data_IF_620136810010
#
_entry.id   IF_620136810010
#
_cell.length_a   1.000
_cell.length_b   1.000
_cell.length_c   1.000
_cell.angle_alpha   90.00
_cell.angle_beta   90.00
_cell.angle_gamma   90.00
#
_symmetry.space_group_name_H-M   'P 1'
#
loop_
_entity.id
_entity.type
_entity.pdbx_description
1 polymer ?
#
# COMPACT_ATOMS: atom_id res chain seq x y z
N UNK A 1 14.69 -15.49 -5.65
CA UNK A 1 13.36 -14.47 -5.74
C UNK A 1 13.64 -13.20 -5.31
N UNK A 2 13.99 -12.19 -5.64
CA UNK A 2 13.66 -10.73 -4.99
C UNK A 2 13.28 -10.75 -3.39
N UNK A 3 14.10 -10.80 -2.54
CA UNK A 3 13.61 -10.73 -1.26
C UNK A 3 12.79 -9.56 -0.68
N UNK A 4 12.53 -8.68 -1.43
CA UNK A 4 11.24 -7.47 -1.63
C UNK A 4 9.99 -8.47 -1.67
N UNK A 5 9.66 -9.27 -2.66
CA UNK A 5 8.74 -10.51 -3.28
C UNK A 5 8.38 -11.38 -2.05
N UNK A 6 9.26 -11.62 -1.37
CA UNK A 6 8.70 -12.56 -0.39
C UNK A 6 8.80 -12.15 1.00
N UNK A 7 8.98 -10.71 1.42
CA UNK A 7 8.70 -9.64 2.41
C UNK A 7 6.80 -9.27 2.43
N UNK A 8 6.73 -8.98 1.21
CA UNK A 8 5.52 -8.93 0.67
C UNK A 8 4.76 -9.78 0.61
N UNK A 9 4.85 -11.39 0.41
CA UNK A 9 3.86 -12.16 0.47
C UNK A 9 3.41 -12.77 2.19
N UNK A 10 4.71 -12.42 2.77
CA UNK A 10 4.57 -13.10 4.44
C UNK A 10 3.55 -11.61 5.11
N UNK A 11 4.13 -10.27 4.46
CA UNK A 11 3.24 -9.43 5.41
C UNK A 11 1.83 -9.40 4.69
N UNK A 12 1.41 -10.17 3.88
CA UNK A 12 0.11 -9.67 3.36
C UNK A 12 -0.67 -10.97 4.11
N UNK A 13 0.10 -12.50 4.17
CA UNK A 13 -0.38 -13.40 5.23
C UNK A 13 -0.55 -12.71 6.32
N UNK A 14 0.45 -12.17 7.07
CA UNK A 14 -0.06 -11.91 8.45
C UNK A 14 -1.31 -10.75 8.36
N UNK A 15 -1.52 -9.83 7.50
CA UNK A 15 -2.83 -9.29 7.16
C UNK A 15 -3.71 -9.66 7.53
N UNK A 16 -3.86 -10.94 6.40
CA UNK A 16 -5.44 -11.64 6.42
C UNK A 16 -5.84 -12.44 7.59
N UNK A 17 -4.25 -12.80 8.38
CA UNK A 17 -4.47 -13.33 10.01
C UNK A 17 -5.13 -12.50 11.06
N UNK A 18 -4.97 -11.13 10.69
CA UNK A 18 -5.18 -9.75 11.47
C UNK A 18 -6.33 -9.46 11.01
N UNK A 19 -6.73 -9.55 10.15
CA UNK A 19 -8.33 -9.65 9.27
C UNK A 19 -9.48 -10.50 9.41
N UNK A 20 -8.76 -11.65 9.80
CA UNK A 20 -9.67 -13.27 10.08
C UNK A 20 -10.24 -12.63 11.93
N UNK A 21 -9.32 -12.40 12.80
CA UNK A 21 -9.26 -12.55 14.44
C UNK A 21 -10.19 -10.88 14.00
N UNK A 22 -10.69 -9.86 13.07
CA UNK A 22 -11.10 -8.83 13.76
C UNK A 22 -12.03 -9.34 13.41
N UNK A 23 -12.53 -9.76 11.96
CA UNK A 23 -13.85 -10.03 11.98
C UNK A 23 -14.62 -11.36 13.10
N UNK A 24 -13.59 -11.73 13.84
CA UNK A 24 -14.22 -12.35 14.96
C UNK A 24 -14.91 -11.92 16.06
N UNK A 25 -14.29 -10.57 15.95
CA UNK A 25 -14.74 -9.91 16.92
C UNK A 25 -16.69 -9.12 16.89
N UNK A 26 -16.96 -9.56 15.70
CA UNK A 26 -18.15 -8.91 14.95
C UNK A 26 -18.18 -7.84 15.45
N UNK A 27 -19.69 -7.60 15.65
CA UNK A 27 -19.90 -6.60 16.52
C UNK A 27 -19.83 -5.77 17.93
N UNK A 28 -19.53 -6.75 18.64
CA UNK A 28 -19.11 -6.85 19.91
C UNK A 28 -18.39 -6.23 20.09
N UNK A 29 -16.92 -5.71 19.33
CA UNK A 29 -16.04 -4.52 20.00
C UNK A 29 -16.47 -3.28 18.99
N UNK A 30 -16.18 -2.25 19.65
CA UNK A 30 -16.46 -0.84 18.83
C UNK A 30 -15.08 -0.46 17.85
N UNK A 31 -15.09 -0.21 16.55
CA UNK A 31 -13.93 -0.71 15.51
C UNK A 31 -12.85 0.63 16.33
N UNK A 32 -13.88 1.69 17.14
CA UNK A 32 -12.34 2.17 17.41
C UNK A 32 -11.70 1.73 18.20
N UNK A 33 -12.25 1.16 19.18
CA UNK A 33 -11.61 0.26 20.23
C UNK A 33 -10.40 -1.08 19.30
N UNK A 34 -10.93 -1.41 18.55
CA UNK A 34 -10.19 -2.47 18.04
C UNK A 34 -9.18 -1.45 17.06
N UNK A 35 -9.17 -0.60 16.45
CA UNK A 35 -8.23 0.67 16.21
C UNK A 35 -6.95 0.73 16.50
N UNK A 36 -7.61 0.96 17.93
CA UNK A 36 -6.63 1.63 19.16
C UNK A 36 -5.98 0.80 19.77
N UNK A 37 -6.67 -0.28 20.27
CA UNK A 37 -5.20 -1.52 20.77
C UNK A 37 -4.52 -1.96 19.74
N UNK A 38 -5.14 -1.98 18.81
CA UNK A 38 -4.36 -3.13 17.88
C UNK A 38 -3.11 -2.33 17.39
N UNK A 39 -3.54 -0.68 17.47
CA UNK A 39 -2.31 0.29 16.51
C UNK A 39 -1.57 0.35 17.86
N UNK A 40 -1.86 0.17 18.92
CA UNK A 40 -0.98 0.55 20.40
C UNK A 40 -0.05 -0.92 20.33
N UNK A 41 -0.45 -1.76 20.13
CA UNK A 41 0.50 -2.90 19.69
C UNK A 41 1.51 -3.12 18.83
N UNK A 42 0.95 -2.54 18.14
CA UNK A 42 1.86 -2.65 16.65
C UNK A 42 2.97 -1.81 16.79
N UNK A 43 3.46 -0.81 17.77
CA UNK A 43 4.20 -0.54 18.06
C UNK A 43 5.93 -1.10 18.38
N UNK A 44 5.51 -2.43 19.10
CA UNK A 44 5.95 -3.50 19.70
C UNK A 44 6.94 -4.00 18.89
N UNK A 45 6.50 -4.64 17.46
CA UNK A 45 7.43 -4.81 16.32
C UNK A 45 8.10 -3.90 15.73
N UNK A 46 7.57 -3.08 16.14
CA UNK A 46 8.38 -1.72 15.41
C UNK A 46 9.67 -1.08 16.25
N UNK A 47 9.07 -1.06 16.93
CA UNK A 47 10.68 -1.03 18.19
C UNK A 47 11.77 -1.66 18.03
N UNK A 48 11.13 -2.49 17.99
CA UNK A 48 12.25 -4.08 18.26
C UNK A 48 12.89 -3.84 16.29
N UNK A 49 12.56 -3.64 15.59
CA UNK A 49 12.83 -3.59 13.72
C UNK A 49 13.47 -2.46 13.71
N UNK A 50 13.55 -1.79 14.69
CA UNK A 50 13.99 0.09 14.06
C UNK A 50 15.21 0.10 13.85
N UNK A 51 15.83 0.32 12.79
CA UNK A 51 17.50 0.68 12.41
C UNK A 51 18.22 1.40 13.24
N UNK A 52 19.65 0.96 12.99
CA UNK A 52 19.92 1.23 14.58
C UNK A 52 20.48 2.70 14.29
N UNK A 53 20.47 3.20 13.01
CA UNK A 53 20.41 4.76 12.60
C UNK A 53 19.33 5.83 12.80
N UNK A 54 18.02 5.36 12.87
CA UNK A 54 17.18 5.72 13.25
C UNK A 54 16.81 6.38 14.95
N UNK A 55 16.34 7.45 15.45
CA UNK A 55 16.03 7.62 16.78
C UNK A 55 14.29 7.74 16.56
N UNK A 56 13.33 6.81 17.21
CA UNK A 56 12.17 7.06 17.73
C UNK A 56 12.13 8.37 17.88
N UNK A 57 12.02 9.45 18.57
CA UNK A 57 12.02 11.08 18.69
C UNK A 57 12.50 11.81 17.37
N UNK A 58 12.66 11.29 16.47
CA UNK A 58 12.98 11.75 15.37
C UNK A 58 12.21 11.70 13.96
N UNK A 59 10.56 10.95 14.66
CA UNK A 59 9.70 10.15 13.21
C UNK A 59 9.45 11.74 12.55
N UNK A 60 8.86 12.92 13.61
CA UNK A 60 8.39 14.32 13.02
C UNK A 60 9.08 14.85 11.94
N UNK A 61 10.67 14.20 12.00
CA UNK A 61 11.74 15.03 11.34
C UNK A 61 11.48 14.29 9.93
N UNK A 62 10.63 14.79 8.99
CA UNK A 62 10.61 14.64 7.19
C UNK A 62 11.28 15.29 6.45
N UNK A 63 11.40 14.61 5.20
CA UNK A 63 11.45 15.36 4.26
C UNK A 63 10.21 16.21 3.42
N UNK A 64 9.34 15.00 3.60
CA UNK A 64 8.41 15.34 2.57
C UNK A 64 6.60 15.34 4.09
N UNK A 65 6.72 15.81 4.49
CA UNK A 65 5.73 16.54 6.17
C UNK A 65 4.07 16.39 5.33
N UNK A 66 4.39 16.76 4.51
CA UNK A 66 2.70 17.27 3.75
C UNK A 66 2.33 16.03 3.46
N UNK A 67 2.95 15.43 2.83
CA UNK A 67 2.79 13.87 2.26
C UNK A 67 2.49 12.69 3.03
N UNK A 68 3.55 12.84 3.94
CA UNK A 68 3.52 12.25 5.75
C UNK A 68 2.21 12.16 5.95
N UNK A 69 1.70 13.40 6.22
CA UNK A 69 0.77 13.72 6.99
C UNK A 69 -0.94 13.18 6.43
N UNK A 70 -0.66 13.74 4.72
CA UNK A 70 -1.92 13.50 4.07
C UNK A 70 -2.11 11.84 4.21
N UNK A 71 -1.05 11.06 4.00
CA UNK A 71 -0.91 9.66 4.01
C UNK A 71 -1.36 8.96 5.29
N UNK A 72 -0.82 10.05 6.29
CA UNK A 72 -1.31 9.23 8.12
C UNK A 72 -2.92 9.33 8.03
N UNK A 73 -3.42 10.66 7.79
CA UNK A 73 -5.03 10.97 7.56
C UNK A 73 -5.60 9.94 6.62
N UNK A 74 -5.50 9.74 5.41
CA UNK A 74 -6.26 9.09 4.64
C UNK A 74 -6.28 7.39 5.27
N UNK A 75 -4.88 7.21 5.61
CA UNK A 75 -4.78 5.53 6.68
C UNK A 75 -5.51 5.32 7.34
N UNK A 76 -6.12 6.62 8.04
CA UNK A 76 -6.97 6.60 10.25
C UNK A 76 -8.59 6.15 8.70
N UNK A 77 -8.81 6.78 8.07
CA UNK A 77 -10.09 7.08 7.17
C UNK A 77 -10.19 5.16 6.90
N UNK A 78 -9.02 5.03 5.65
CA UNK A 78 -9.30 3.30 5.52
C UNK A 78 -9.15 2.57 6.32
N UNK A 79 -8.54 2.60 7.75
CA UNK A 79 -8.30 1.70 8.69
C UNK A 79 -9.56 1.49 9.39
N UNK A 80 -10.93 2.62 9.89
CA UNK A 80 -11.85 2.53 10.20
C UNK A 80 -12.36 2.08 9.53
N UNK A 81 -12.86 2.48 8.07
CA UNK A 81 -13.61 1.87 7.45
C UNK A 81 -13.19 0.56 6.97
N UNK A 82 -12.15 0.01 6.81
CA UNK A 82 -11.86 -1.73 6.71
C UNK A 82 -12.37 -2.36 7.80
N UNK A 83 -11.69 -2.16 8.97
CA UNK A 83 -12.51 -2.92 10.42
C UNK A 83 -13.66 -3.06 10.82
N UNK A 84 -14.60 -2.08 9.97
CA UNK A 84 -16.16 -2.15 10.23
C UNK A 84 -16.39 -2.95 8.90
N UNK A 85 -16.07 -2.70 8.07
CA UNK A 85 -16.32 -3.76 6.77
C UNK A 85 -16.00 -5.39 7.26
N UNK A 86 -14.66 -5.98 8.14
CA UNK A 86 -14.38 -7.29 8.68
C UNK A 86 -15.61 -7.27 9.40
N UNK A 87 -16.00 -6.50 10.23
CA UNK A 87 -16.87 -6.84 11.09
C UNK A 87 -18.31 -7.10 10.98
N UNK A 88 -18.35 -6.83 9.70
CA UNK A 88 -20.00 -6.40 9.13
C UNK A 88 -20.52 -7.13 7.37
N UNK A 89 -19.82 -7.67 6.89
CA UNK A 89 -19.46 -8.17 5.80
C UNK A 89 -18.79 -9.32 5.66
N UNK A 90 -19.09 -10.60 4.30
CA UNK A 90 -18.06 -11.33 4.39
C UNK A 90 -16.61 -10.78 3.68
N UNK A 91 -15.47 -12.20 4.59
CA UNK A 91 -13.89 -11.41 4.15
C UNK A 91 -13.17 -11.53 2.48
N UNK A 92 -14.57 -12.88 1.87
CA UNK A 92 -14.23 -12.70 0.82
C UNK A 92 -14.69 -11.35 -0.68
N UNK A 93 -15.90 -10.96 -0.10
CA UNK A 93 -16.39 -9.99 -0.25
C UNK A 93 -15.75 -8.45 -0.20
N UNK A 94 -15.20 -8.39 0.82
CA UNK A 94 -14.61 -7.31 1.26
C UNK A 94 -13.46 -6.95 0.57
N UNK A 95 -12.69 -8.23 0.40
CA UNK A 95 -11.11 -7.88 -0.26
C UNK A 95 -11.67 -8.01 -1.77
N UNK A 96 -12.69 -8.66 -2.15
CA UNK A 96 -13.10 -8.17 -3.69
C UNK A 96 -13.38 -7.15 -3.91
N UNK A 97 -14.24 -6.08 -3.06
CA UNK A 97 -13.99 -4.55 -2.91
C UNK A 97 -12.64 -3.75 -2.77
N UNK A 98 -11.66 -4.40 -2.10
CA UNK A 98 -10.56 -3.69 -1.61
C UNK A 98 -9.62 -3.71 -3.01
N UNK A 99 -9.92 -5.12 -3.88
CA UNK A 99 -9.19 -5.20 -5.07
C UNK A 99 -9.42 -3.85 -6.13
N UNK A 100 -10.44 -3.46 -5.63
CA UNK A 100 -10.42 -2.20 -6.92
C UNK A 100 -9.47 -0.79 -6.78
N UNK A 101 -8.55 -1.54 -5.46
CA UNK A 101 -7.65 -0.51 -5.29
C UNK A 101 -6.27 0.22 -6.24
N UNK A 102 -6.31 -0.92 -7.10
CA UNK A 102 -5.44 -1.10 -8.39
C UNK A 102 -5.84 0.24 -9.21
N UNK A 103 -7.36 0.05 -9.36
CA UNK A 103 -8.15 0.60 -10.28
C UNK A 103 -8.27 2.43 -10.16
N UNK A 104 -8.17 2.49 -8.57
CA UNK A 104 -8.08 3.55 -8.33
C UNK A 104 -6.45 4.44 -8.22
N UNK A 105 -5.91 3.75 -7.95
CA UNK A 105 -4.47 3.73 -8.60
C UNK A 105 -4.20 4.66 -9.88
N UNK A 106 -4.84 3.23 -10.94
CA UNK A 106 -4.74 4.27 -12.33
C UNK A 106 -5.39 5.17 -12.44
N UNK A 107 -6.55 5.31 -11.91
CA UNK A 107 -7.54 6.85 -12.20
C UNK A 107 -6.69 7.78 -11.27
N UNK A 108 -6.37 7.93 -10.32
CA UNK A 108 -5.22 8.48 -9.39
C UNK A 108 -4.25 8.77 -10.76
N UNK A 109 -3.56 8.23 -11.10
CA UNK A 109 -2.44 8.16 -12.02
C UNK A 109 -2.61 9.36 -13.07
N UNK A 110 -3.54 8.94 -13.83
CA UNK A 110 -4.60 9.71 -15.04
C UNK A 110 -4.61 10.96 -14.52
N UNK A 111 -4.99 11.26 -13.35
CA UNK A 111 -6.16 12.37 -13.01
C UNK A 111 -4.93 13.39 -12.47
N UNK A 112 -4.10 12.70 -11.63
CA UNK A 112 -2.88 14.02 -11.04
C UNK A 112 -1.83 13.61 -11.30
N UNK A 113 -1.14 13.04 -11.74
CA UNK A 113 0.16 12.47 -12.96
C UNK A 113 -0.06 12.84 -14.50
N UNK A 114 -1.16 12.82 -14.86
CA UNK A 114 -1.51 13.09 -16.05
C UNK A 114 -0.80 11.85 -16.81
N UNK A 115 -0.61 10.52 -16.19
CA UNK A 115 -0.29 9.66 -17.13
C UNK A 115 -0.82 8.84 -18.26
N UNK A 116 -0.70 8.50 -19.31
CA UNK A 116 -1.19 8.11 -20.51
C UNK A 116 -1.31 6.53 -19.87
N UNK A 117 -2.46 5.64 -19.85
CA UNK A 117 -2.79 4.52 -19.92
C UNK A 117 -3.00 3.61 -21.36
N UNK A 118 -2.55 2.35 -21.31
CA UNK A 118 -3.34 1.62 -22.36
C UNK A 118 -4.38 1.44 -22.39
N UNK A 119 -4.65 1.37 -23.51
CA UNK A 119 -6.68 0.67 -23.84
C UNK A 119 -6.59 -1.00 -23.43
N UNK A 120 -5.79 -1.41 -23.57
CA UNK A 120 -5.32 -2.62 -22.89
C UNK A 120 -5.25 -2.97 -21.27
N UNK A 121 -4.92 -1.96 -20.55
CA UNK A 121 -4.87 -1.90 -19.20
C UNK A 121 -5.98 -1.41 -19.13
N UNK A 122 -6.96 -0.80 -19.57
CA UNK A 122 -8.12 -0.64 -19.25
C UNK A 122 -9.16 -1.10 -19.52
N UNK A 123 -9.08 -2.12 -20.03
CA UNK A 123 -9.78 -3.78 -20.50
C UNK A 123 -9.50 -4.45 -19.36
N UNK A 124 -8.03 -4.34 -18.99
CA UNK A 124 -7.96 -5.39 -17.62
C UNK A 124 -8.54 -4.75 -16.12
N UNK A 125 -8.58 -3.96 -16.23
CA UNK A 125 -9.61 -3.09 -14.89
C UNK A 125 -11.00 -3.13 -14.91
N UNK A 126 -11.49 -2.71 -16.50
CA UNK A 126 -13.10 -3.31 -16.64
C UNK A 126 -13.66 -4.87 -16.23
N UNK A 127 -12.21 -5.80 -16.63
CA UNK A 127 -13.03 -6.99 -16.30
C UNK A 127 -12.85 -7.43 -15.03
N UNK A 128 -11.52 -6.67 -14.25
CA UNK A 128 -11.64 -7.11 -12.47
C UNK A 128 -12.78 -6.25 -11.86
N UNK A 129 -13.19 -5.28 -12.43
CA UNK A 129 -14.57 -4.22 -11.87
C UNK A 129 -15.59 -5.78 -12.38
N UNK A 130 -16.03 -6.34 -13.88
CA UNK A 130 -16.74 -7.29 -13.70
C UNK A 130 -16.58 -8.51 -12.66
N UNK A 131 -15.71 -8.72 -12.48
CA UNK A 131 -15.09 -10.12 -11.50
C UNK A 131 -15.68 -9.29 -9.90
N UNK A 132 -15.71 -8.15 -9.39
CA UNK A 132 -16.28 -7.51 -7.85
C UNK A 132 -17.52 -7.89 -8.20
N UNK A 133 -18.12 -7.44 -9.15
CA UNK A 133 -20.09 -7.29 -9.09
C UNK A 133 -20.23 -8.66 -9.48
N UNK A 134 -19.47 -9.78 -9.68
CA UNK A 134 -19.99 -10.85 -9.67
C UNK A 134 -19.87 -11.68 -8.67
N UNK A 135 -18.90 -11.02 -7.56
CA UNK A 135 -18.87 -11.40 -6.10
C UNK A 135 -20.17 -10.70 -5.06
N UNK A 136 -19.75 -9.22 -5.38
CA UNK A 136 -20.90 -8.83 -4.36
C UNK A 136 -22.33 -8.50 -4.89
N UNK A 137 -22.24 -9.06 -6.39
CA UNK A 137 -24.15 -9.00 -6.83
C UNK A 137 -25.07 -8.07 -6.36
N UNK A 138 -24.93 -6.66 -6.62
CA UNK A 138 -25.23 -5.54 -6.41
C UNK A 138 -26.85 -5.56 -6.68
N UNK A 139 -27.65 -5.37 -6.01
CA UNK A 139 -29.03 -5.80 -6.72
C UNK A 139 -29.83 -7.06 -6.45
N UNK A 140 -29.04 -8.01 -6.04
CA UNK A 140 -29.36 -9.45 -5.98
C UNK A 140 -29.23 -10.08 -4.52
N UNK A 141 -28.46 -8.76 -3.76
CA UNK A 141 -28.19 -9.16 -2.41
C UNK A 141 -28.37 -7.91 -1.46
N UNK A 142 -29.02 -7.83 -0.52
CA UNK A 142 -28.57 -6.53 0.76
C UNK A 142 -27.27 -6.25 0.28
N UNK A 143 -27.29 -4.55 0.00
CA UNK A 143 -25.98 -4.15 0.04
C UNK A 143 -25.75 -3.14 2.29
N UNK A 144 -24.90 -3.76 2.13
CA UNK A 144 -24.68 -3.31 3.87
C UNK A 144 -24.02 -2.12 4.05
N UNK A 145 -23.92 -1.65 4.70
CA UNK A 145 -22.91 -0.20 4.83
C UNK A 145 -21.15 -0.89 4.55
N UNK A 146 -21.12 -2.13 5.54
CA UNK A 146 -19.32 -3.12 5.05
C UNK A 146 -19.29 -2.78 3.68
N UNK A 147 -20.08 -2.75 2.63
CA UNK A 147 -19.76 -2.53 1.09
C UNK A 147 -19.25 -1.59 0.91
N UNK A 148 -19.80 -0.29 1.60
CA UNK A 148 -19.05 1.07 1.07
C UNK A 148 -17.66 1.34 1.84
N UNK A 149 -17.92 0.74 3.34
CA UNK A 149 -16.91 0.95 3.53
C UNK A 149 -15.35 0.39 3.19
N UNK A 150 -15.63 -0.93 2.39
CA UNK A 150 -14.59 -1.57 1.54
C UNK A 150 -14.17 -0.42 0.56
N UNK A 151 -15.00 -0.23 0.19
CA UNK A 151 -15.13 0.70 -1.10
C UNK A 151 -14.46 1.87 -1.08
N UNK A 152 -14.33 2.79 0.16
CA UNK A 152 -13.92 3.46 0.67
C UNK A 152 -12.41 3.65 1.25
N UNK A 153 -12.44 2.70 2.01
CA UNK A 153 -10.66 1.36 2.20
C UNK A 153 -10.12 1.70 1.38
N UNK A 154 -10.64 1.08 -0.03
CA UNK A 154 -10.24 0.68 -1.27
C UNK A 154 -9.57 2.20 -1.78
N UNK A 155 -10.22 3.01 -1.79
CA UNK A 155 -10.09 4.38 -2.60
C UNK A 155 -8.88 4.89 -1.41
N UNK A 156 -9.08 5.37 -0.20
CA UNK A 156 -8.15 6.07 0.62
C UNK A 156 -6.89 5.29 0.87
N UNK A 157 -7.05 4.04 0.92
CA UNK A 157 -5.82 3.08 0.65
C UNK A 157 -4.98 3.02 -0.05
N UNK A 158 -5.53 3.36 -1.57
CA UNK A 158 -4.88 3.79 -2.74
C UNK A 158 -4.29 4.93 -2.62
N UNK A 159 -4.72 6.03 -2.12
CA UNK A 159 -4.36 7.21 -1.94
C UNK A 159 -3.24 6.99 -1.09
N UNK A 160 -2.79 6.36 0.17
CA UNK A 160 -1.67 6.10 1.21
C UNK A 160 -0.63 5.18 -0.12
N UNK A 161 -1.27 4.02 -0.44
CA UNK A 161 -0.33 3.62 -1.03
C UNK A 161 0.40 4.17 -2.13
N UNK A 162 -0.31 4.97 -2.86
CA UNK A 162 0.51 6.13 -4.03
C UNK A 162 1.41 7.06 -3.51
N UNK A 163 1.25 7.62 -2.28
CA UNK A 163 1.89 8.47 -1.29
C UNK A 163 3.23 7.41 -1.12
N UNK A 164 3.08 6.64 -0.19
CA UNK A 164 4.28 5.76 0.33
C UNK A 164 5.36 5.01 -0.62
N UNK A 165 4.64 4.66 -1.90
CA UNK A 165 5.88 4.45 -3.21
C UNK A 165 6.14 5.89 -3.18
N UNK A 166 5.89 7.13 -3.01
CA UNK A 166 7.14 8.04 -3.70
C UNK A 166 7.60 8.25 -2.44
N UNK A 167 7.28 8.54 -1.30
CA UNK A 167 8.08 8.71 0.11
C UNK A 167 9.31 8.13 0.63
N UNK A 168 8.56 6.83 0.32
CA UNK A 168 9.67 5.21 1.24
C UNK A 168 10.99 5.15 0.83
N UNK A 169 11.62 5.49 -0.20
CA UNK A 169 13.14 5.40 -0.24
C UNK A 169 13.91 7.11 0.33
N UNK A 170 13.04 7.71 0.88
CA UNK A 170 13.57 9.25 1.26
C UNK A 170 12.89 9.50 2.67
N UNK A 171 12.41 8.70 3.09
CA UNK A 171 11.40 9.06 4.77
C UNK A 171 12.40 8.12 5.31
N UNK A 172 12.54 8.64 6.61
CA UNK A 172 13.02 7.75 7.98
C UNK A 172 11.69 6.25 8.07
N UNK A 173 12.08 4.82 8.19
CA UNK A 173 11.05 4.08 8.79
C UNK A 173 10.36 4.76 9.90
N UNK A 174 10.96 4.92 11.07
CA UNK A 174 10.62 5.59 12.21
C UNK A 174 9.00 6.90 11.61
N UNK A 175 9.34 7.44 10.47
CA UNK A 175 8.44 8.85 9.95
C UNK A 175 7.34 8.04 9.36
N UNK A 176 7.27 6.75 8.99
CA UNK A 176 6.53 6.06 8.15
C UNK A 176 6.02 5.13 8.97
N UNK A 177 6.06 4.98 9.93
CA UNK A 177 5.33 3.82 10.95
C UNK A 177 4.53 4.67 12.07
N UNK A 178 5.33 5.45 12.69
CA UNK A 178 5.34 5.81 13.97
C UNK A 178 4.03 6.97 14.04
N UNK A 179 4.22 7.82 12.50
CA UNK A 179 3.14 9.37 12.74
C UNK A 179 1.86 8.24 11.84
N UNK A 180 1.37 7.52 10.89
CA UNK A 180 0.21 6.98 10.89
C UNK A 180 -0.34 5.80 11.92
N UNK A 181 0.36 5.49 12.91
CA UNK A 181 -0.06 4.88 14.19
C UNK A 181 -0.07 5.92 15.07
N UNK A 182 0.53 6.78 15.51
CA UNK A 182 0.09 8.06 16.22
C UNK A 182 -1.04 8.77 15.66
N UNK A 183 -1.25 9.14 14.61
CA UNK A 183 -2.80 9.20 14.06
C UNK A 183 -3.99 8.22 14.47
N UNK A 184 -3.52 6.91 14.30
CA UNK A 184 -4.96 6.16 14.84
C UNK A 184 -4.77 6.15 16.25
N UNK A 185 -3.50 6.11 16.52
CA UNK A 185 -4.32 6.06 18.29
C UNK A 185 -4.78 7.44 19.04
N UNK A 186 -4.23 8.09 18.20
CA UNK A 186 -4.98 9.95 18.64
C UNK A 186 -6.61 9.84 18.29
N UNK A 187 -6.86 9.30 17.37
CA UNK A 187 -7.99 9.95 16.70
C UNK A 187 -9.00 8.19 17.13
N UNK A 188 -8.86 7.69 17.09
CA UNK A 188 -9.28 6.21 17.52
C UNK A 188 -9.57 6.80 18.98
N UNK A 189 -8.40 7.04 20.26
CA UNK A 189 -8.05 6.96 21.27
C UNK A 189 -9.64 7.83 21.77
N UNK A 190 -9.54 9.06 20.86
CA UNK A 190 -10.52 10.25 21.16
C UNK A 190 -11.82 9.59 20.78
N UNK A 191 -11.99 9.02 19.48
CA UNK A 191 -13.53 8.77 19.66
C UNK A 191 -13.90 7.10 20.08
N UNK A 192 -13.09 6.58 20.79
CA UNK A 192 -13.83 5.35 21.99
C UNK A 192 -14.28 5.93 22.85
N UNK A 193 -14.03 6.91 23.65
CA UNK A 193 -14.19 7.46 24.92
C UNK A 193 -15.74 7.20 25.46
N UNK A 194 -16.75 7.84 24.49
CA UNK A 194 -17.96 7.47 24.34
C UNK A 194 -18.50 6.25 25.30
N UNK A 195 -17.73 5.25 24.41
CA UNK A 195 -18.73 4.00 24.33
C UNK A 195 -17.40 2.85 25.40
N UNK A 196 -16.47 3.37 25.68
CA UNK A 196 -15.40 2.75 26.21
C UNK A 196 -15.79 1.88 27.01
N UNK A 197 -15.68 0.20 26.73
CA UNK A 197 -15.43 -0.72 27.97
C UNK A 197 -13.86 -1.48 28.16
N UNK A 198 -13.68 -1.21 29.03
CA UNK A 198 -12.57 -2.80 29.88
C UNK A 198 -12.84 -3.49 29.00
N UNK A 199 -11.77 -3.96 27.94
CA UNK A 199 -11.16 -5.50 27.58
C UNK A 199 -11.21 -6.45 28.14
N UNK A 200 -11.91 -7.48 27.86
CA UNK A 200 -11.88 -8.96 28.84
C UNK A 200 -10.01 -8.89 28.47
N UNK A 201 -9.53 -10.24 29.25
CA UNK A 201 -8.53 -10.92 29.11
C UNK A 201 -8.45 -10.99 27.82
N UNK A 202 -9.24 -11.93 27.20
CA UNK A 202 -9.07 -12.63 26.14
C UNK A 202 -8.73 -11.45 24.79
N UNK A 203 -9.90 -10.56 24.89
CA UNK A 203 -9.99 -9.12 23.82
C UNK A 203 -8.48 -8.53 23.86
N UNK A 204 -8.19 -8.51 25.10
CA UNK A 204 -6.77 -7.52 24.99
C UNK A 204 -5.62 -8.67 24.77
N UNK A 205 -5.65 -10.45 24.44
CA UNK A 205 -4.76 -11.03 24.29
C UNK A 205 -4.73 -10.72 22.56
N UNK A 206 -6.33 -11.03 22.23
CA UNK A 206 -6.09 -10.96 20.85
C UNK A 206 -5.86 -9.49 20.13
N UNK A 207 -5.95 -8.52 20.49
CA UNK A 207 -5.62 -7.04 20.41
C UNK A 207 -4.01 -7.45 20.01
N UNK A 208 -3.49 -7.90 21.46
CA UNK A 208 -1.77 -7.97 21.38
C UNK A 208 -1.34 -8.63 20.30
N UNK A 209 -2.02 -9.99 19.62
CA UNK A 209 -1.58 -11.11 18.51
C UNK A 209 -1.74 -10.05 17.74
N UNK A 210 -3.04 -9.62 17.12
CA UNK A 210 -3.27 -8.62 15.99
C UNK A 210 -2.21 -7.46 15.99
N UNK A 211 -1.77 -6.67 16.81
CA UNK A 211 -0.97 -5.52 16.71
C UNK A 211 0.04 -6.24 16.41
N UNK A 212 0.74 -7.31 17.05
CA UNK A 212 2.52 -8.29 16.70
C UNK A 212 2.17 -8.90 15.41
N UNK A 213 1.45 -8.82 14.91
CA UNK A 213 1.12 -9.55 13.43
C UNK A 213 1.41 -8.57 12.38
N UNK A 214 0.07 -7.73 12.68
CA UNK A 214 0.37 -6.38 11.84
C UNK A 214 0.75 -5.88 11.63
N UNK A 215 2.00 -5.12 13.47
CA UNK A 215 2.93 -4.50 12.61
C UNK A 215 4.24 -4.98 12.60
N UNK A 216 4.60 -6.09 12.47
CA UNK A 216 5.24 -7.40 11.89
C UNK A 216 5.03 -7.07 10.60
N UNK A 217 3.93 -7.24 10.01
CA UNK A 217 3.33 -7.06 8.53
C UNK A 217 4.10 -5.84 7.71
N UNK A 218 3.57 -4.50 8.50
CA UNK A 218 3.46 -3.25 8.03
C UNK A 218 5.02 -3.06 8.16
N UNK A 219 6.13 -3.48 9.22
CA UNK A 219 7.60 -3.82 8.83
C UNK A 219 8.19 -4.60 7.58
N UNK A 220 7.51 -5.10 7.46
CA UNK A 220 7.87 -6.35 5.88
C UNK A 220 7.45 -5.88 4.82
N UNK A 221 6.54 -5.28 4.88
CA UNK A 221 5.67 -4.19 3.88
C UNK A 221 6.83 -3.00 3.43
N UNK A 222 6.92 -2.55 4.56
CA UNK A 222 7.80 -1.22 4.08
C UNK A 222 9.26 -1.89 3.43
N UNK A 223 9.25 -2.53 4.15
CA UNK A 223 10.77 -3.11 3.93
C UNK A 223 10.83 -3.87 1.73
N UNK A 224 9.84 -4.23 1.82
CA UNK A 224 8.90 -5.01 0.56
C UNK A 224 9.12 -3.76 -0.54
N UNK A 225 8.59 -2.48 -0.27
CA UNK A 225 8.02 -1.27 -1.27
C UNK A 225 9.60 -0.46 -1.16
N UNK A 226 10.55 -1.13 -0.07
CA UNK A 226 12.27 -0.49 -0.47
C UNK A 226 12.95 -1.14 -1.45
N UNK A 227 12.98 -2.64 -1.58
CA UNK A 227 14.13 -3.55 -2.08
C UNK A 227 13.03 -4.54 -3.10
N UNK A 228 12.04 -3.73 -3.55
CA UNK A 228 11.45 -4.37 -4.82
C UNK A 228 10.43 -3.42 -5.62
N UNK A 229 10.33 -3.70 -7.00
CA UNK A 229 9.52 -2.89 -8.03
C UNK A 229 8.18 -3.11 -7.32
N UNK A 230 7.16 -2.09 -7.62
CA UNK A 230 6.32 -2.05 -7.35
C UNK A 230 5.05 -3.32 -7.95
N UNK A 231 5.78 -3.29 -9.36
CA UNK A 231 5.20 -4.47 -10.23
C UNK A 231 5.16 -5.71 -9.28
N UNK A 232 6.07 -6.20 -8.88
CA UNK A 232 6.90 -6.95 -8.77
C UNK A 232 5.98 -7.54 -6.71
N UNK A 233 5.34 -6.84 -6.09
CA UNK A 233 4.77 -7.06 -4.78
C UNK A 233 3.77 -6.88 -5.07
N UNK A 234 2.82 -6.23 -6.17
CA UNK A 234 1.48 -5.86 -6.58
C UNK A 234 0.40 -7.46 -6.71
N UNK A 235 1.49 -8.33 -6.79
CA UNK A 235 0.59 -9.76 -7.32
C UNK A 235 0.75 -10.43 -6.19
N UNK A 236 1.62 -10.12 -4.89
CA UNK A 236 1.25 -10.51 -3.67
C UNK A 236 0.08 -10.22 -2.76
N UNK A 237 -0.56 -9.19 -3.39
CA UNK A 237 -1.84 -9.23 -2.86
C UNK A 237 -2.61 -9.67 -2.65
N UNK A 238 -2.87 -10.42 -4.31
CA UNK A 238 -3.99 -11.27 -4.72
C UNK A 238 -3.64 -12.80 -3.27
N UNK A 239 -2.95 -12.97 -2.64
CA UNK A 239 -3.03 -14.16 -1.75
C UNK A 239 -3.80 -13.84 -0.93
N UNK A 240 -3.74 -12.79 -0.76
CA UNK A 240 -5.38 -12.27 0.65
C UNK A 240 -6.49 -13.31 0.02
N UNK A 241 -6.68 -12.94 -1.39
CA UNK A 241 -8.21 -13.44 -1.55
C UNK A 241 -7.88 -15.26 -1.08
N UNK A 242 -6.74 -16.48 -1.47
CA UNK A 242 -6.46 -17.69 -0.93
C UNK A 242 -6.99 -17.46 0.71
N UNK A 243 -6.15 -16.72 1.07
CA UNK A 243 -6.34 -16.44 2.62
C UNK A 243 -7.40 -16.31 3.19
N UNK A 244 -8.39 -15.36 2.14
CA UNK A 244 -9.93 -15.12 2.81
C UNK A 244 -11.16 -16.06 2.97
N UNK A 245 -10.57 -16.76 1.93
CA UNK A 245 -11.52 -18.30 1.35
C UNK A 245 -11.11 -19.42 2.39
N UNK A 246 -9.42 -19.33 3.19
CA UNK A 246 -9.60 -20.42 4.18
C UNK A 246 -9.63 -19.98 5.05
N UNK A 247 -9.64 -19.16 5.81
CA UNK A 247 -10.32 -18.34 7.20
C UNK A 247 -12.10 -18.22 6.80
N UNK A 248 -12.66 -17.75 5.89
CA UNK A 248 -13.60 -17.72 5.99
C UNK A 248 -14.26 -19.12 6.26
N UNK A 249 -13.98 -20.32 5.28
CA UNK A 249 -14.45 -21.66 5.43
C UNK A 249 -14.11 -22.48 6.77
N UNK A 250 -12.90 -22.12 7.36
CA UNK A 250 -12.54 -22.66 8.79
C UNK A 250 -12.98 -21.58 10.06
N UNK A 251 -13.29 -20.92 9.92
CA UNK A 251 -13.42 -20.14 11.31
C UNK A 251 -14.99 -19.68 10.75
N UNK A 252 -15.46 -19.48 10.00
CA UNK A 252 -16.75 -18.53 9.60
C UNK A 252 -17.76 -19.34 9.49
N UNK A 253 -17.56 -20.32 8.31
CA UNK A 253 -18.80 -21.22 8.06
C UNK A 253 -19.05 -20.42 6.63
N UNK A 254 -18.27 -19.46 5.95
CA UNK A 254 -18.17 -18.76 4.76
C UNK A 254 -17.68 -19.60 3.66
N UNK A 255 -18.59 -20.02 3.04
CA UNK A 255 -18.46 -20.85 1.50
C UNK A 255 -18.76 -19.79 0.12
N UNK A 256 -18.45 -18.94 -0.54
CA UNK A 256 -18.40 -18.72 -1.84
C UNK A 256 -19.61 -19.98 -2.63
N UNK A 257 -20.47 -18.81 -3.25
CA UNK A 257 -20.85 -20.31 -4.20
C UNK A 257 -19.99 -19.69 -5.91
N UNK A 258 -20.42 -20.94 -6.68
CA UNK A 258 -19.81 -20.88 -7.60
C UNK A 258 -19.76 -19.90 -8.72
N UNK A 259 -20.69 -19.01 -8.25
CA UNK A 259 -20.77 -17.48 -9.08
C UNK A 259 -19.63 -16.53 -8.70
N UNK A 260 -19.77 -16.47 -7.55
CA UNK A 260 -18.41 -15.70 -6.43
C UNK A 260 -17.20 -16.52 -6.48
N UNK A 261 -17.01 -17.98 -6.76
CA UNK A 261 -15.71 -17.91 -7.14
C UNK A 261 -15.15 -17.88 -8.59
N UNK A 262 -16.53 -18.23 -9.78
CA UNK A 262 -16.16 -17.33 -11.26
C UNK A 262 -15.28 -15.89 -10.79
N UNK A 263 -15.92 -14.93 -9.93
CA UNK A 263 -15.72 -13.57 -10.04
C UNK A 263 -14.47 -12.99 -9.32
N UNK A 264 -13.93 -14.29 -8.16
CA UNK A 264 -12.45 -14.08 -7.71
C UNK A 264 -11.97 -14.35 -8.71
N UNK A 265 -11.78 -15.59 -9.09
CA UNK A 265 -10.89 -16.13 -10.21
C UNK A 265 -10.77 -14.82 -11.40
N UNK A 266 -11.62 -14.11 -11.79
CA UNK A 266 -11.60 -13.12 -12.88
C UNK A 266 -11.17 -12.02 -12.09
N UNK A 267 -11.06 -11.86 -11.00
CA UNK A 267 -10.54 -10.38 -9.98
C UNK A 267 -8.02 -10.79 -9.92
N UNK A 268 -8.61 -12.09 -9.46
CA UNK A 268 -7.12 -12.55 -9.68
C UNK A 268 -6.39 -12.56 -11.36
N UNK A 269 -6.90 -12.78 -12.08
CA UNK A 269 -6.30 -13.11 -13.58
C UNK A 269 -6.08 -11.43 -14.23
N UNK A 270 -7.63 -11.03 -14.16
CA UNK A 270 -7.65 -9.69 -14.86
C UNK A 270 -6.59 -8.86 -13.85
N UNK A 271 -6.70 -8.73 -12.63
CA UNK A 271 -5.48 -8.02 -11.67
C UNK A 271 -4.05 -8.42 -12.37
N UNK A 272 -3.90 -9.30 -12.09
CA UNK A 272 -2.36 -9.93 -12.10
C UNK A 272 -1.81 -9.48 -13.59
N UNK A 273 -3.02 -9.58 -14.47
CA UNK A 273 -2.52 -8.96 -16.02
C UNK A 273 -1.95 -7.35 -16.14
N UNK A 274 -3.13 -6.53 -15.03
CA UNK A 274 -2.86 -5.74 -15.34
C UNK A 274 -1.85 -5.11 -14.59
N UNK A 275 -1.35 -5.88 -13.42
CA UNK A 275 0.06 -5.68 -12.94
C UNK A 275 1.27 -6.27 -13.83
N UNK A 276 1.50 -6.81 -14.35
CA UNK A 276 2.20 -7.36 -15.34
C UNK A 276 1.98 -5.95 -16.86
N UNK A 277 1.13 -5.78 -17.10
CA UNK A 277 1.22 -4.65 -18.47
C UNK A 277 1.74 -3.25 -17.74
N UNK A 278 1.24 -3.10 -16.83
CA UNK A 278 2.45 -1.96 -15.91
C UNK A 278 3.34 -1.99 -15.54
N UNK A 279 4.10 -3.25 -15.66
CA UNK A 279 5.70 -2.91 -15.57
C UNK A 279 6.41 -2.91 -16.75
N UNK A 280 5.66 -3.28 -18.11
CA UNK A 280 6.52 -3.72 -18.95
C UNK A 280 6.68 -2.03 -19.56
N UNK A 281 5.84 -1.57 -19.80
CA UNK A 281 5.65 0.42 -19.75
C UNK A 281 6.88 1.38 -19.32
N UNK A 282 7.20 1.27 -17.70
CA UNK A 282 8.08 1.74 -17.01
C UNK A 282 9.51 1.38 -17.67
N UNK A 283 9.97 -0.02 -18.55
CA UNK A 283 10.84 -0.07 -19.11
C UNK A 283 11.28 0.38 -20.00
N UNK A 284 10.34 0.70 -21.20
CA UNK A 284 9.96 1.53 -22.38
C UNK A 284 10.43 3.12 -21.73
N UNK A 285 10.22 3.44 -21.63
CA UNK A 285 10.28 4.79 -21.00
C UNK A 285 11.52 5.39 -20.35
N UNK A 286 12.31 4.63 -19.66
CA UNK A 286 13.18 4.62 -18.75
C UNK A 286 14.20 4.62 -19.88
N UNK A 287 14.46 4.38 -21.19
CA UNK A 287 15.06 3.80 -22.18
C UNK A 287 14.67 5.25 -23.15
N UNK A 288 13.61 5.98 -23.05
CA UNK A 288 13.40 6.95 -24.13
C UNK A 288 14.21 8.69 -22.99
N UNK A 289 14.11 8.18 -22.00
CA UNK A 289 14.34 9.58 -21.12
C UNK A 289 16.37 9.67 -20.92
N UNK A 290 16.66 8.63 -21.41
CA UNK A 290 17.98 8.33 -21.90
C UNK A 290 18.16 9.59 -22.85
N UNK A 291 17.24 10.02 -23.17
CA UNK A 291 17.44 10.90 -24.30
C UNK A 291 16.87 12.95 -23.98
N UNK A 292 17.23 12.63 -22.50
CA UNK A 292 16.88 14.29 -22.28
C UNK A 292 17.50 15.60 -22.51
N UNK A 293 17.00 16.68 -22.37
CA UNK A 293 17.27 17.63 -22.82
C UNK A 293 18.52 18.21 -21.59
N UNK A 294 19.28 17.13 -20.76
CA UNK A 294 20.56 17.27 -20.32
C UNK A 294 21.89 17.10 -21.38
N UNK A 295 21.79 16.44 -22.79
CA UNK A 295 22.54 15.99 -23.30
C UNK A 295 23.06 17.22 -24.02
N UNK A 296 21.91 17.86 -24.77
CA UNK A 296 22.16 18.78 -25.39
C UNK A 296 22.50 20.22 -24.48
N UNK A 297 22.61 20.49 -23.46
CA UNK A 297 23.00 21.29 -22.66
C UNK A 297 24.60 21.04 -21.85
N UNK A 298 24.92 20.30 -21.71
CA UNK A 298 26.14 19.70 -21.99
C UNK A 298 27.16 19.90 -23.14
N UNK A 299 26.99 19.96 -24.37
CA UNK A 299 27.11 20.03 -25.88
C UNK A 299 27.11 21.30 -26.28
N UNK A 300 26.35 21.95 -25.39
CA UNK A 300 26.36 23.50 -25.69
C UNK A 300 27.38 24.32 -24.67
N UNK A 301 27.52 23.62 -23.57
CA UNK A 301 28.55 23.90 -22.60
C UNK A 301 29.83 23.87 -22.65
N UNK A 302 30.37 23.66 -24.14
CA UNK A 302 31.97 23.10 -24.65
C UNK A 302 32.59 24.53 -24.79
N UNK A 303 33.49 25.09 -23.83
CA UNK A 303 34.08 26.16 -24.10
C UNK A 303 34.99 25.87 -25.80
N UNK A 304 35.11 26.79 -26.47
CA UNK A 304 35.09 27.21 -27.72
C UNK A 304 37.03 27.36 -27.05
N UNK A 305 37.25 26.18 -27.63
CA UNK A 305 38.95 26.39 -27.53
C UNK A 305 39.76 27.23 -28.11
N UNK A 306 40.01 28.44 -27.67
CA UNK A 306 40.72 29.49 -28.41
C UNK A 306 41.68 28.72 -29.09
N UNK A 307 41.65 28.53 -30.16
CA UNK A 307 42.98 28.96 -31.43
C UNK A 307 43.63 29.98 -31.47
N UNK A 308 44.49 29.42 -30.90
CA UNK A 308 45.50 31.01 -31.24
C UNK A 308 46.45 31.67 -29.69
N UNK A 309 47.41 30.73 -29.49
CA UNK A 309 48.95 31.07 -29.18
C UNK A 309 49.63 30.26 -29.04
N UNK A 310 50.32 30.45 -30.32
CA UNK A 310 51.58 29.72 -30.44
C UNK A 310 52.92 30.61 -29.40
N UNK A 311 54.03 30.01 -29.11
CA UNK A 311 54.79 30.75 -28.03
C UNK A 311 55.79 31.35 -28.71
N UNK A 312 56.33 32.46 -28.90
CA UNK A 312 57.63 32.88 -29.84
C UNK A 312 58.64 32.46 -29.97
N UNK A 313 59.03 31.88 -31.27
CA UNK A 313 60.61 30.73 -31.51
C UNK A 313 61.81 32.12 -30.79
N UNK A 314 62.45 31.79 -29.68
CA UNK A 314 63.84 32.36 -29.48
C UNK A 314 64.60 31.95 -30.23
N UNK A 315 65.04 33.09 -31.10
CA UNK A 315 66.24 33.07 -32.10
C UNK A 315 67.77 33.67 -31.21
N UNK A 316 68.78 32.91 -31.13
CA UNK A 316 69.60 33.62 -30.33
C UNK A 316 71.17 32.17 -30.07
N UNK A 317 71.67 32.04 -30.82
CA UNK A 317 73.12 32.48 -31.45
C UNK A 317 74.11 31.86 -31.36
N UNK A 318 74.21 31.25 -32.49
CA UNK A 318 75.89 31.16 -32.69
C UNK A 318 77.06 31.42 -32.30
N UNK A 319 78.09 31.60 -31.93
CA UNK A 319 79.20 30.66 -32.81
C UNK A 319 79.25 29.43 -32.65
#
# INVERSE_FOLDING_TARGET
MPSGVIFAFFAYALYACCDAIIKGFGSTVSVHEIAFWTSLFSFIPAIFTRPKNERWRDFWKMRHPWLVNLRSATGVIGNMCVIYAYTTIPLTESYSINFLGPIFIVVLSVVFLKESVSLRRWVFLAMSFVGVLLVVRPGFRELELGHLGSLTAAFFGSISTTIIRRVAPHEKRVSLIGLPLAYILVVNGIMMIPDFSLPSLQEFALFLVIGGLGGTGNVLFINAMRNAKASEIAPMQYSQIAWALIFGALFFSEYPDLIAYCGLAVVVVFGVLNVISGGTRIRIFSRFSSFGPATVAAEVAKPLEKEGDDPPRNRGDTP
#
